data_IF_994354882468
#
_entry.id   IF_994354882468
#
_cell.length_a   1.000
_cell.length_b   1.000
_cell.length_c   1.000
_cell.angle_alpha   90.00
_cell.angle_beta   90.00
_cell.angle_gamma   90.00
#
_symmetry.space_group_name_H-M   'P 1'
#
loop_
_entity.id
_entity.type
_entity.pdbx_description
1 polymer ?
#
# COMPACT_ATOMS: atom_id res chain seq x y z
N UNK A 1 2.71 -1.92 -23.64
CA UNK A 1 3.74 -2.11 -22.45
C UNK A 1 3.18 -3.71 -22.04
N UNK A 2 4.41 -4.40 -21.51
CA UNK A 2 3.76 -5.43 -20.47
C UNK A 2 3.10 -5.54 -19.14
N UNK A 3 2.13 -6.43 -19.69
CA UNK A 3 1.51 -6.22 -17.71
C UNK A 3 2.42 -6.07 -16.90
N UNK A 4 2.31 -4.96 -15.94
CA UNK A 4 3.10 -4.43 -14.68
C UNK A 4 3.03 -5.07 -13.50
N UNK A 5 4.25 -6.01 -12.80
CA UNK A 5 4.14 -6.44 -11.79
C UNK A 5 4.15 -6.08 -10.56
N UNK A 6 3.22 -6.37 -9.86
CA UNK A 6 3.00 -5.57 -8.34
C UNK A 6 3.56 -6.32 -7.19
N UNK A 7 4.25 -6.01 -6.34
CA UNK A 7 4.23 -6.81 -5.45
C UNK A 7 3.64 -5.69 -4.21
N UNK A 8 2.76 -6.95 -3.43
CA UNK A 8 2.02 -6.23 -2.03
C UNK A 8 2.29 -7.38 -1.19
N UNK A 9 2.93 -6.44 0.10
CA UNK A 9 3.08 -7.02 1.38
C UNK A 9 2.03 -6.75 2.15
N UNK A 10 1.37 -7.91 2.21
CA UNK A 10 0.66 -8.04 3.58
C UNK A 10 0.81 -9.06 4.95
N UNK A 11 0.17 -8.37 5.84
CA UNK A 11 -0.09 -9.29 7.23
C UNK A 11 -1.15 -9.68 7.60
N UNK A 12 -0.90 -10.32 8.80
CA UNK A 12 -2.43 -10.63 9.62
C UNK A 12 -2.93 -9.25 10.20
N UNK A 13 -4.31 -9.21 10.47
CA UNK A 13 -5.07 -8.15 10.45
C UNK A 13 -4.48 -6.54 9.92
N UNK A 14 -3.71 -7.25 8.63
CA UNK A 14 -3.91 -6.04 7.94
C UNK A 14 -5.31 -5.26 7.49
N UNK A 15 -5.79 -3.46 6.50
CA UNK A 15 -7.25 -3.50 6.95
C UNK A 15 -7.93 -4.21 5.82
N UNK A 16 -8.96 -4.81 5.62
CA UNK A 16 -9.61 -5.54 4.62
C UNK A 16 -9.68 -4.78 3.18
N UNK A 17 -10.17 -3.66 3.47
CA UNK A 17 -10.11 -2.84 2.37
C UNK A 17 -9.48 -2.41 1.57
N UNK A 18 -8.18 -1.94 2.28
CA UNK A 18 -6.80 -1.68 1.65
C UNK A 18 -5.96 -2.85 1.34
N UNK A 19 -6.63 -3.75 1.69
CA UNK A 19 -5.54 -4.99 1.27
C UNK A 19 -6.76 -5.42 -0.09
N UNK A 20 -7.97 -5.90 0.09
CA UNK A 20 -8.74 -6.13 -1.31
C UNK A 20 -8.68 -4.87 -2.54
N UNK A 21 -9.23 -3.93 -1.95
CA UNK A 21 -9.77 -3.13 -3.10
C UNK A 21 -8.18 -2.73 -4.19
N UNK A 22 -7.21 -2.44 -3.65
CA UNK A 22 -5.93 -2.15 -4.63
C UNK A 22 -5.73 -3.29 -4.89
N UNK A 23 -5.68 -4.38 -4.47
CA UNK A 23 -5.83 -5.94 -5.24
C UNK A 23 -6.37 -6.32 -6.05
N UNK A 24 -7.43 -5.94 -6.36
CA UNK A 24 -8.58 -5.85 -7.21
C UNK A 24 -8.61 -5.13 -8.25
N UNK A 25 -8.02 -3.73 -8.48
CA UNK A 25 -8.52 -2.99 -9.39
C UNK A 25 -7.14 -3.05 -10.08
N UNK A 26 -5.83 -2.76 -9.36
CA UNK A 26 -4.79 -3.27 -10.01
C UNK A 26 -4.99 -4.36 -10.89
N UNK A 27 -5.36 -5.42 -10.62
CA UNK A 27 -5.59 -6.65 -11.43
C UNK A 27 -6.86 -6.46 -12.87
N UNK A 28 -8.01 -5.71 -12.56
CA UNK A 28 -8.59 -5.25 -13.15
C UNK A 28 -8.50 -4.63 -14.53
N UNK A 29 -7.10 -3.48 -14.18
CA UNK A 29 -6.88 -2.97 -15.11
C UNK A 29 -5.47 -3.59 -15.98
N UNK A 30 -5.19 -4.96 -15.67
CA UNK A 30 -3.83 -5.82 -16.36
C UNK A 30 -2.90 -6.27 -15.65
N UNK A 31 -2.99 -5.30 -14.35
CA UNK A 31 -1.51 -5.35 -13.96
C UNK A 31 -1.16 -7.42 -13.06
N UNK A 32 0.18 -7.68 -13.27
CA UNK A 32 -0.03 -9.20 -12.17
C UNK A 32 -0.03 -8.27 -10.98
N UNK A 33 -0.26 -8.68 -9.66
CA UNK A 33 -0.49 -8.71 -8.57
C UNK A 33 -0.53 -9.90 -7.57
N UNK A 34 1.14 -9.97 -6.69
CA UNK A 34 1.41 -11.09 -6.17
C UNK A 34 1.21 -10.10 -4.66
N UNK A 35 0.52 -11.08 -3.73
CA UNK A 35 0.19 -10.55 -2.67
C UNK A 35 1.11 -11.57 -1.91
N UNK A 36 1.77 -11.23 -0.72
CA UNK A 36 2.97 -11.98 0.09
C UNK A 36 2.82 -11.50 2.02
N UNK A 37 3.23 -12.56 2.65
CA UNK A 37 2.87 -12.44 3.92
C UNK A 37 4.23 -13.04 4.55
N UNK A 38 5.17 -12.54 5.33
CA UNK A 38 6.62 -12.85 5.96
C UNK A 38 5.86 -14.17 6.67
N UNK A 39 7.02 -15.01 6.54
CA UNK A 39 6.61 -16.84 7.19
C UNK A 39 5.22 -17.51 6.47
N UNK A 40 4.53 -16.98 5.39
CA UNK A 40 3.61 -17.59 4.22
C UNK A 40 3.75 -17.61 3.29
N UNK A 41 2.91 -18.74 2.95
CA UNK A 41 3.55 -19.64 1.37
C UNK A 41 2.11 -18.88 0.40
N UNK A 42 2.37 -19.32 -0.54
CA UNK A 42 1.28 -19.17 -1.77
C UNK A 42 0.15 -20.40 -0.97
N UNK A 43 -1.27 -19.90 -1.25
CA UNK A 43 -2.36 -20.70 -0.57
C UNK A 43 -2.73 -20.85 0.88
N UNK A 44 -2.30 -20.01 1.83
CA UNK A 44 -2.34 -19.72 3.31
C UNK A 44 -3.42 -18.33 3.18
N UNK A 45 -3.85 -18.13 4.11
CA UNK A 45 -4.52 -16.93 4.69
C UNK A 45 -4.21 -15.67 5.68
N UNK A 46 -4.22 -14.68 5.31
CA UNK A 46 -4.39 -13.83 6.50
C UNK A 46 -5.50 -13.36 6.62
N UNK A 47 -5.75 -13.48 8.08
CA UNK A 47 -6.73 -12.67 8.52
C UNK A 47 -6.76 -10.71 8.64
N UNK A 48 -7.87 -10.23 8.27
CA UNK A 48 -7.69 -9.02 8.24
C UNK A 48 -8.46 -8.15 8.71
N UNK A 49 -8.49 -6.88 9.40
CA UNK A 49 -9.13 -6.15 10.42
C UNK A 49 -10.05 -5.30 9.10
N UNK A 50 -11.41 -4.68 9.98
CA UNK A 50 -12.14 -3.66 9.66
C UNK A 50 -12.10 -2.59 10.51
N UNK A 51 -11.59 -1.38 10.26
CA UNK A 51 -11.24 -0.34 10.42
C UNK A 51 -12.29 0.51 10.03
N UNK A 52 -13.29 0.55 11.44
CA UNK A 52 -14.78 1.84 11.55
C UNK A 52 -14.90 3.38 12.07
N UNK A 53 -14.94 4.29 12.12
CA UNK A 53 -15.34 5.35 12.87
C UNK A 53 -17.04 5.67 13.19
N UNK A 54 -17.11 4.74 14.77
CA UNK A 54 -18.31 4.49 15.37
C UNK A 54 -18.99 5.46 16.38
N UNK A 55 -18.10 6.74 16.22
CA UNK A 55 -18.45 7.67 16.99
C UNK A 55 -17.41 7.80 18.40
N UNK A 56 -16.60 7.21 18.54
CA UNK A 56 -15.37 7.05 19.63
C UNK A 56 -14.63 7.86 19.17
N UNK A 57 -13.32 8.17 19.99
CA UNK A 57 -12.13 9.14 19.75
C UNK A 57 -11.55 8.30 18.57
N UNK A 58 -11.11 6.96 18.54
CA UNK A 58 -10.82 6.25 17.22
C UNK A 58 -11.24 5.33 16.90
N UNK A 59 -10.93 4.36 15.65
CA UNK A 59 -11.68 3.62 15.29
C UNK A 59 -12.14 2.29 16.28
N UNK A 60 -13.24 1.74 15.86
CA UNK A 60 -13.47 0.22 16.16
C UNK A 60 -12.42 -0.71 14.99
N UNK A 61 -12.47 -1.89 16.21
CA UNK A 61 -11.39 -2.93 14.59
C UNK A 61 -12.67 -4.57 14.93
N UNK A 62 -12.95 -4.25 14.12
CA UNK A 62 -13.65 -5.88 13.95
C UNK A 62 -13.09 -7.12 12.76
N UNK A 63 -13.72 -8.14 13.21
CA UNK A 63 -12.68 -9.01 12.36
C UNK A 63 -13.44 -8.98 10.69
N UNK A 64 -12.36 -9.10 10.01
CA UNK A 64 -12.85 -8.55 8.34
C UNK A 64 -13.11 -10.22 7.37
N UNK A 65 -12.56 -10.20 6.12
CA UNK A 65 -12.27 -11.55 5.35
C UNK A 65 -11.06 -12.04 5.77
N UNK A 66 -11.08 -13.12 5.40
CA UNK A 66 -9.77 -14.22 5.43
C UNK A 66 -9.38 -13.65 3.62
N UNK A 67 -8.04 -12.84 3.51
CA UNK A 67 -7.20 -12.70 2.34
C UNK A 67 -6.27 -14.04 2.34
N UNK A 68 -6.58 -14.85 0.86
CA UNK A 68 -5.66 -15.63 0.49
C UNK A 68 -4.56 -14.93 -0.21
N UNK A 69 -3.35 -15.70 -0.22
CA UNK A 69 -1.94 -15.31 -0.41
C UNK A 69 -1.82 -15.95 -2.01
N UNK A 70 -1.71 -15.29 -2.98
CA UNK A 70 -1.06 -15.89 -4.13
C UNK A 70 0.04 -16.27 -4.42
N UNK A 71 1.12 -15.98 -3.51
CA UNK A 71 2.59 -15.73 -3.67
C UNK A 71 3.07 -16.26 -2.32
N UNK A 72 4.14 -16.54 -2.44
CA UNK A 72 5.14 -16.92 -1.90
C UNK A 72 6.08 -16.17 -1.18
N UNK A 73 6.39 -15.48 0.13
CA UNK A 73 7.14 -14.18 0.40
C UNK A 73 8.43 -14.96 0.76
N UNK A 74 8.94 -15.82 0.39
CA UNK A 74 10.42 -16.77 0.60
C UNK A 74 10.89 -16.73 -0.86
N UNK A 75 10.14 -16.54 -1.91
CA UNK A 75 10.59 -16.77 -3.18
C UNK A 75 10.53 -15.22 -3.91
N UNK A 76 10.23 -14.36 -3.02
CA UNK A 76 10.03 -12.60 -3.79
C UNK A 76 11.12 -12.82 -4.18
N UNK A 77 12.00 -11.92 -5.09
CA UNK A 77 12.70 -10.83 -5.90
C UNK A 77 12.32 -9.53 -6.30
N UNK A 78 12.93 -8.78 -5.46
CA UNK A 78 12.19 -7.34 -5.95
C UNK A 78 12.39 -6.70 -6.88
N UNK A 79 13.43 -7.20 -7.88
CA UNK A 79 13.86 -6.78 -8.77
C UNK A 79 12.56 -7.08 -10.10
N UNK A 80 12.23 -8.15 -9.98
CA UNK A 80 11.12 -8.82 -10.56
C UNK A 80 9.76 -8.47 -11.00
N UNK A 81 9.45 -7.14 -9.85
CA UNK A 81 8.59 -6.10 -9.70
C UNK A 81 8.79 -4.94 -10.43
N UNK A 82 7.88 -4.44 -10.87
CA UNK A 82 7.69 -2.67 -11.38
C UNK A 82 7.86 -2.24 -10.17
N UNK A 83 6.62 -2.05 -9.04
CA UNK A 83 6.35 -1.64 -8.07
C UNK A 83 5.49 -2.43 -6.97
N UNK A 84 5.89 -1.71 -5.90
CA UNK A 84 5.45 -1.90 -4.58
C UNK A 84 4.40 -1.38 -3.97
N UNK A 85 3.14 -2.62 -3.16
CA UNK A 85 1.99 -1.92 -2.46
C UNK A 85 2.00 -2.02 -1.38
N UNK A 86 1.86 -1.32 -0.47
CA UNK A 86 1.71 -1.58 1.17
C UNK A 86 0.47 -1.15 1.96
N UNK A 87 -0.33 -2.12 2.08
CA UNK A 87 -1.61 -1.94 3.10
C UNK A 87 -1.42 -1.31 4.45
N UNK A 88 -2.39 -0.75 5.00
CA UNK A 88 -2.72 -0.58 6.13
C UNK A 88 -2.86 -1.31 7.33
N UNK A 89 -4.35 -0.76 7.92
CA UNK A 89 -4.36 -1.99 9.35
C UNK A 89 -3.22 -2.30 10.45
N UNK A 90 -3.35 -2.91 11.24
CA UNK A 90 -2.16 -3.30 12.02
C UNK A 90 -1.01 -4.48 11.75
N UNK A 91 -1.31 -4.81 10.56
CA UNK A 91 -0.61 -5.48 9.45
C UNK A 91 1.40 -4.79 10.04
N UNK A 92 1.24 -3.82 9.17
CA UNK A 92 2.16 -2.74 9.26
C UNK A 92 3.20 -2.72 10.63
N UNK A 93 2.53 -2.57 11.55
CA UNK A 93 3.01 -2.60 13.02
C UNK A 93 4.16 -3.66 13.16
N UNK A 94 4.12 -4.79 12.68
CA UNK A 94 4.89 -5.83 13.30
C UNK A 94 5.64 -6.10 12.00
N UNK A 95 5.09 -6.15 10.45
CA UNK A 95 6.00 -6.55 9.20
C UNK A 95 7.45 -5.94 9.00
N UNK A 96 7.22 -4.56 9.37
CA UNK A 96 8.14 -3.47 9.90
C UNK A 96 9.13 -4.29 10.42
N UNK A 97 8.95 -4.79 11.65
CA UNK A 97 10.12 -5.45 11.83
C UNK A 97 10.96 -7.06 11.59
N UNK A 98 10.27 -7.41 10.22
CA UNK A 98 10.87 -7.99 9.65
C UNK A 98 12.07 -8.04 8.66
N UNK A 99 13.34 -8.02 8.79
CA UNK A 99 14.71 -7.49 8.25
C UNK A 99 14.60 -7.24 6.37
N UNK A 100 13.63 -8.74 6.06
CA UNK A 100 13.71 -9.39 4.65
C UNK A 100 12.22 -8.04 4.30
N UNK A 101 11.83 -7.87 4.41
CA UNK A 101 10.59 -6.40 4.31
C UNK A 101 10.99 -5.36 4.25
N UNK A 102 12.00 -4.93 5.30
CA UNK A 102 12.65 -4.20 5.35
C UNK A 102 13.52 -3.67 4.18
N UNK A 103 14.62 -4.68 3.51
CA UNK A 103 15.43 -5.46 2.42
C UNK A 103 15.05 -4.78 1.40
N UNK A 104 13.22 -5.18 1.47
CA UNK A 104 12.71 -5.54 0.50
C UNK A 104 12.30 -3.79 0.05
N UNK A 105 11.44 -3.09 0.98
CA UNK A 105 11.33 -1.14 0.53
C UNK A 105 12.14 -0.70 0.28
N UNK A 106 13.94 -1.27 1.12
CA UNK A 106 14.90 -0.31 0.60
C UNK A 106 15.22 -0.18 -1.16
N UNK A 107 15.50 -1.65 -1.38
CA UNK A 107 15.30 -2.12 -2.78
C UNK A 107 14.28 -1.13 -3.79
N UNK A 108 13.11 -1.13 -3.38
CA UNK A 108 12.26 -0.51 -4.46
C UNK A 108 12.64 1.00 -4.59
N UNK A 109 12.46 1.58 -3.22
CA UNK A 109 13.24 2.89 -2.67
C UNK A 109 14.76 3.12 -3.79
N UNK A 110 15.39 2.65 -3.35
CA UNK A 110 16.65 3.11 -4.31
C UNK A 110 17.24 2.43 -5.48
N UNK A 111 15.97 1.82 -6.32
CA UNK A 111 15.89 1.32 -7.50
C UNK A 111 14.90 2.64 -8.37
N UNK A 112 14.29 3.81 -7.29
CA UNK A 112 13.47 4.73 -7.74
C UNK A 112 11.95 3.67 -8.09
N UNK A 113 11.66 2.98 -7.79
CA UNK A 113 10.61 2.33 -8.50
C UNK A 113 9.16 2.52 -7.70
N UNK A 114 8.31 2.62 -8.52
CA UNK A 114 7.06 3.30 -7.83
C UNK A 114 6.65 2.48 -6.86
N UNK A 115 6.68 3.48 -5.49
CA UNK A 115 5.72 2.79 -4.40
C UNK A 115 4.44 3.16 -3.77
N UNK A 116 3.30 2.76 -3.46
CA UNK A 116 2.14 3.02 -2.90
C UNK A 116 1.97 2.33 -1.44
N UNK A 117 2.01 3.38 -0.73
CA UNK A 117 1.35 2.92 0.65
C UNK A 117 0.58 3.75 1.46
N UNK A 118 -0.60 3.41 1.96
CA UNK A 118 -1.37 4.11 2.74
C UNK A 118 -1.92 3.66 4.35
N UNK A 119 -2.62 4.63 4.79
CA UNK A 119 -2.79 4.45 6.47
C UNK A 119 -1.62 4.24 7.10
N UNK A 120 -1.53 3.09 8.02
CA UNK A 120 -0.42 2.50 9.18
C UNK A 120 0.19 1.76 7.93
N UNK A 121 0.37 1.51 6.49
CA UNK A 121 2.01 0.92 5.75
C UNK A 121 2.81 1.85 5.72
N UNK A 122 3.14 3.30 5.85
CA UNK A 122 3.91 3.91 6.31
C UNK A 122 4.96 3.70 7.34
N UNK A 123 4.32 3.07 8.22
CA UNK A 123 5.02 2.48 9.34
C UNK A 123 6.41 1.49 9.07
N UNK A 124 6.16 0.64 7.78
CA UNK A 124 7.06 0.06 7.28
C UNK A 124 8.10 0.88 6.57
N UNK A 125 7.74 2.00 5.95
CA UNK A 125 8.89 2.91 4.90
C UNK A 125 9.62 3.89 5.85
N UNK A 126 8.97 3.95 7.30
CA UNK A 126 9.65 4.97 8.36
C UNK A 126 10.84 4.05 9.04
N UNK A 127 10.80 2.49 9.16
CA UNK A 127 11.36 1.57 10.18
C UNK A 127 12.49 1.31 8.70
N UNK A 128 11.98 1.07 7.51
CA UNK A 128 12.91 1.13 6.28
C UNK A 128 14.21 2.53 6.15
N UNK A 129 13.28 3.38 6.93
CA UNK A 129 14.69 4.49 6.54
C UNK A 129 14.17 5.61 4.99
N UNK A 130 13.15 5.11 4.29
CA UNK A 130 13.46 5.66 2.84
C UNK A 130 12.66 6.52 3.10
N UNK A 131 11.65 7.54 4.22
CA UNK A 131 11.51 8.90 4.07
C UNK A 131 12.07 10.03 4.37
N UNK A 132 13.21 9.96 4.54
CA UNK A 132 14.37 11.34 4.64
C UNK A 132 14.22 12.02 3.60
N UNK A 133 13.59 13.44 3.45
CA UNK A 133 13.32 14.68 2.46
C UNK A 133 12.01 14.42 1.46
N UNK A 134 11.22 13.05 2.14
CA UNK A 134 10.25 12.74 1.01
C UNK A 134 9.08 13.53 1.56
N UNK A 135 8.06 13.56 0.94
CA UNK A 135 6.68 14.44 1.31
C UNK A 135 5.94 12.73 1.35
N UNK A 136 5.11 12.76 2.30
CA UNK A 136 3.85 12.27 2.40
C UNK A 136 2.57 12.26 3.48
N UNK A 137 2.01 11.82 2.94
CA UNK A 137 0.89 11.38 4.28
C UNK A 137 0.28 9.73 4.46
N UNK A 138 -0.55 9.83 5.88
CA UNK A 138 -0.37 8.80 6.28
C UNK A 138 -1.65 8.96 7.17
N UNK A 139 -2.27 7.80 7.68
CA UNK A 139 -3.05 7.88 9.23
C UNK A 139 -2.57 8.75 10.11
N UNK A 140 -3.29 9.26 10.21
CA UNK A 140 -3.13 10.75 11.42
C UNK A 140 -1.99 10.42 12.76
N UNK A 141 -2.50 9.11 13.16
CA UNK A 141 -1.29 9.01 14.16
C UNK A 141 0.06 8.33 14.13
N UNK A 142 0.23 8.09 12.62
CA UNK A 142 1.57 8.26 12.34
C UNK A 142 2.32 8.82 11.75
N UNK A 143 1.86 10.21 11.90
CA UNK A 143 2.33 11.36 11.89
C UNK A 143 3.49 11.85 11.98
N UNK A 144 3.70 11.48 13.41
CA UNK A 144 4.96 11.67 14.53
C UNK A 144 6.06 10.78 13.98
N UNK A 145 5.83 9.37 13.91
CA UNK A 145 6.87 8.68 13.15
C UNK A 145 7.09 9.43 11.93
N UNK A 146 6.45 9.75 10.91
CA UNK A 146 6.86 10.15 9.51
C UNK A 146 8.14 11.05 9.98
N UNK A 147 7.77 11.94 10.43
CA UNK A 147 8.26 13.39 10.88
C UNK A 147 9.47 12.75 11.50
N UNK A 148 9.63 11.97 12.94
CA UNK A 148 10.79 11.20 13.35
C UNK A 148 11.91 10.26 12.30
N UNK A 149 11.21 10.17 11.53
CA UNK A 149 12.33 9.42 10.26
C UNK A 149 12.85 10.04 9.02
N UNK A 150 12.41 11.68 9.49
CA UNK A 150 13.17 12.94 8.77
C UNK A 150 12.11 13.07 7.14
N UNK A 151 10.60 12.87 7.06
CA UNK A 151 9.87 13.10 5.95
C UNK A 151 9.19 14.20 6.80
N UNK A 152 8.82 14.90 5.43
CA UNK A 152 7.75 15.67 5.59
C UNK A 152 6.43 15.48 5.37
N UNK A 153 5.59 15.17 6.82
CA UNK A 153 4.42 15.14 6.73
C UNK A 153 3.28 15.90 6.16
N UNK A 154 2.60 15.83 5.40
CA UNK A 154 1.36 16.04 5.23
C UNK A 154 0.22 16.02 5.42
N UNK A 155 -0.55 16.69 6.37
CA UNK A 155 -1.91 16.44 6.45
C UNK A 155 -2.73 16.95 5.58
N UNK A 156 -4.06 16.04 5.02
CA UNK A 156 -5.00 15.88 3.67
C UNK A 156 -6.49 15.56 4.21
N UNK A 157 -7.17 15.83 3.29
CA UNK A 157 -8.32 15.12 3.55
C UNK A 157 -8.42 14.05 3.53
N UNK A 158 -9.05 13.14 4.23
CA UNK A 158 -9.45 11.84 4.35
C UNK A 158 -9.14 10.62 2.77
N UNK A 159 -9.89 11.57 1.74
CA UNK A 159 -10.09 10.81 0.61
C UNK A 159 -9.18 11.67 -0.10
N UNK A 160 -8.26 12.03 -0.09
CA UNK A 160 -7.45 12.67 -0.85
C UNK A 160 -5.90 11.94 -0.45
N UNK A 161 -4.78 12.28 -1.71
CA UNK A 161 -3.77 11.11 -1.82
C UNK A 161 -2.78 12.51 -2.07
N UNK A 162 -1.38 12.36 -1.42
CA UNK A 162 -0.10 12.68 -1.70
C UNK A 162 0.59 11.93 -2.90
N UNK A 163 1.20 12.55 -3.73
CA UNK A 163 2.43 12.15 -4.90
C UNK A 163 3.69 12.91 -4.55
N UNK A 164 4.79 12.15 -4.72
CA UNK A 164 5.97 12.96 -4.39
C UNK A 164 6.94 11.95 -5.23
N UNK A 165 7.11 12.40 -6.47
CA UNK A 165 7.65 11.23 -7.22
C UNK A 165 7.32 9.82 -7.50
N UNK A 166 8.03 9.21 -7.13
CA UNK A 166 7.89 7.65 -7.24
C UNK A 166 7.06 6.95 -6.21
N UNK A 167 7.19 7.86 -5.06
CA UNK A 167 6.08 8.00 -3.93
C UNK A 167 4.63 8.24 -4.27
N UNK A 168 3.83 7.29 -3.60
CA UNK A 168 2.12 7.65 -3.64
C UNK A 168 1.82 6.86 -2.07
N UNK A 169 0.72 8.18 -1.56
CA UNK A 169 0.52 7.79 0.12
C UNK A 169 -0.92 8.70 0.39
N UNK A 170 -1.76 7.94 1.09
CA UNK A 170 -2.93 8.29 1.70
C UNK A 170 -3.61 7.65 2.99
N UNK A 171 -4.30 8.80 3.52
CA UNK A 171 -4.66 8.53 4.88
C UNK A 171 -5.13 7.34 5.35
N UNK A 172 -6.31 6.91 4.37
CA UNK A 172 -6.87 5.84 4.75
C UNK A 172 -7.93 5.11 3.87
N UNK A 173 -8.69 4.25 3.56
CA UNK A 173 -9.35 3.47 2.66
C UNK A 173 -10.57 4.31 2.03
N UNK A 174 -10.98 5.66 2.39
CA UNK A 174 -11.86 6.25 1.46
C UNK A 174 -10.46 7.09 0.50
N UNK A 175 -9.88 7.46 0.71
CA UNK A 175 -8.76 7.74 -0.74
C UNK A 175 -8.54 6.69 -1.65
N UNK A 176 -9.19 5.28 -1.56
CA UNK A 176 -9.09 4.31 -2.55
C UNK A 176 -9.09 5.18 -4.19
N UNK A 177 -9.95 5.45 -4.40
CA UNK A 177 -10.40 6.18 -5.61
C UNK A 177 -9.08 7.22 -6.38
N UNK A 178 -8.67 8.35 -5.48
CA UNK A 178 -7.57 9.51 -5.59
C UNK A 178 -6.21 8.29 -5.77
N UNK A 179 -6.25 7.92 -4.95
CA UNK A 179 -4.94 7.57 -4.49
C UNK A 179 -4.66 6.19 -5.42
N UNK A 180 -5.70 5.19 -6.00
CA UNK A 180 -5.24 4.43 -6.87
C UNK A 180 -5.14 5.27 -8.38
N UNK A 181 -5.71 6.55 -8.81
CA UNK A 181 -5.94 6.70 -9.90
C UNK A 181 -4.45 8.02 -9.69
N UNK A 182 -3.93 8.27 -8.65
CA UNK A 182 -1.94 8.84 -9.03
C UNK A 182 -1.48 7.55 -8.95
N UNK A 183 -1.64 6.26 -8.40
CA UNK A 183 -0.52 5.42 -8.37
C UNK A 183 -0.29 4.79 -9.85
N UNK A 184 -1.84 4.71 -10.64
CA UNK A 184 -1.60 4.25 -12.23
C UNK A 184 -1.04 5.27 -13.04
N UNK A 185 -1.30 6.57 -12.85
CA UNK A 185 -0.19 7.67 -13.70
C UNK A 185 1.58 7.64 -13.28
N UNK A 186 1.60 7.18 -12.13
CA UNK A 186 3.10 6.90 -11.62
C UNK A 186 3.21 5.04 -12.20
N UNK A 187 2.74 4.52 -12.24
CA UNK A 187 2.87 3.27 -13.32
C UNK A 187 2.95 3.38 -14.85
N UNK A 188 2.64 4.41 -15.30
CA UNK A 188 2.38 4.77 -16.51
C UNK A 188 1.08 4.03 -17.94
N UNK A 189 0.37 3.78 -16.53
CA UNK A 189 -1.06 3.14 -17.13
C UNK A 189 -1.87 4.05 -17.67
N UNK A 190 -2.46 4.03 -18.76
CA UNK A 190 -3.54 5.17 -19.55
C UNK A 190 -4.68 4.48 -19.07
N UNK A 191 -5.89 5.53 -18.94
CA UNK A 191 -6.84 4.94 -18.64
C UNK A 191 -8.08 5.63 -19.99
N UNK A 192 -8.33 5.32 -20.98
CA UNK A 192 -9.11 5.99 -22.08
C UNK A 192 -10.30 5.72 -21.74
N UNK A 193 -11.46 6.79 -21.96
CA UNK A 193 -13.39 6.93 -21.76
C UNK A 193 -13.21 7.61 -23.39
N UNK A 194 -13.50 6.31 -23.75
CA UNK A 194 -14.59 6.89 -25.53
C UNK A 194 -15.62 7.84 -24.78
N UNK A 195 -16.02 8.96 -25.77
CA UNK A 195 -17.27 9.77 -25.46
C UNK A 195 -18.47 9.35 -25.80
N UNK A 196 -19.49 8.84 -25.20
CA UNK A 196 -20.16 7.97 -25.29
C UNK A 196 -20.99 9.08 -26.59
N UNK A 197 -21.22 8.42 -27.75
CA UNK A 197 -21.57 8.60 -28.72
C UNK A 197 -22.80 9.39 -28.57
N UNK A 198 -23.47 10.88 -28.63
CA UNK A 198 -24.25 11.69 -28.88
C UNK A 198 -25.56 11.34 -29.31
N UNK A 199 -26.47 10.52 -28.79
CA UNK A 199 -27.72 10.12 -29.73
C UNK A 199 -28.64 11.25 -29.50
#
# INVERSE_FOLDING_TARGET
MGAKRILMIVGDFGEDYEIMVPFQALQAVGCQVDAVCPDKKKGQKVRTAVHDFEGDQTYSEKPGHNFQLNATFDDVRPEDYDALVIPGGRAPEYIRLNPRVLEIVRHFAQANKPIAAICHGLQVLAAAGVLKGRRCTAYPACGPEVKAAGGEYLEVPVDEAVVDGNLVTAPAWPAHPRWLAEFFKVLGLRIEHEEAAMA
#
